data_IF_395081843047
#
_entry.id   IF_395081843047
#
_cell.length_a   1.000
_cell.length_b   1.000
_cell.length_c   1.000
_cell.angle_alpha   90.00
_cell.angle_beta   90.00
_cell.angle_gamma   90.00
#
_symmetry.space_group_name_H-M   'P 1'
#
loop_
_entity.id
_entity.type
_entity.pdbx_description
1 polymer ?
#
# COMPACT_ATOMS: atom_id res chain seq x y z
N UNK A 1 43.87 -6.81 -21.28
CA UNK A 1 42.84 -6.42 -20.76
C UNK A 1 41.82 -7.09 -20.07
N UNK A 2 41.98 -7.53 -19.22
CA UNK A 2 40.54 -8.43 -18.73
C UNK A 2 39.36 -7.26 -18.53
N UNK A 3 38.72 -7.08 -18.22
CA UNK A 3 37.33 -5.71 -17.77
C UNK A 3 36.80 -6.83 -16.83
N UNK A 4 37.68 -6.37 -15.94
CA UNK A 4 36.97 -6.50 -14.27
C UNK A 4 35.16 -6.84 -14.23
N UNK A 5 34.79 -7.91 -14.57
CA UNK A 5 33.49 -8.31 -14.18
C UNK A 5 32.64 -8.22 -13.31
N UNK A 6 33.51 -7.78 -11.98
CA UNK A 6 33.28 -8.21 -10.89
C UNK A 6 32.98 -6.55 -9.72
N UNK A 7 32.69 -5.56 -10.51
CA UNK A 7 31.69 -4.43 -10.21
C UNK A 7 30.14 -3.96 -10.59
N UNK A 8 29.64 -5.29 -10.54
CA UNK A 8 28.09 -4.84 -10.41
C UNK A 8 27.73 -4.30 -9.01
N UNK A 9 27.69 -2.74 -9.15
CA UNK A 9 27.20 -1.99 -8.13
C UNK A 9 25.99 -2.45 -7.52
N UNK A 10 26.04 -2.97 -6.56
CA UNK A 10 25.07 -3.35 -5.63
C UNK A 10 23.93 -2.45 -5.49
N UNK A 11 24.07 -1.04 -5.96
CA UNK A 11 22.96 0.26 -5.57
C UNK A 11 23.23 0.81 -6.96
N UNK A 12 22.72 0.09 -7.96
CA UNK A 12 22.12 1.03 -9.21
C UNK A 12 20.89 1.02 -9.28
N UNK A 13 20.00 2.81 -9.69
CA UNK A 13 19.14 2.97 -9.96
C UNK A 13 18.02 2.44 -10.39
N UNK A 14 17.19 1.72 -10.15
CA UNK A 14 15.70 1.27 -11.14
C UNK A 14 14.94 2.45 -11.63
N UNK A 15 14.63 1.44 -13.03
CA UNK A 15 13.32 1.92 -13.48
C UNK A 15 12.56 0.91 -14.22
N UNK A 16 11.40 1.41 -13.04
CA UNK A 16 10.52 -0.04 -13.49
C UNK A 16 9.68 0.62 -14.33
N UNK A 17 9.04 0.10 -16.00
CA UNK A 17 8.44 0.50 -16.89
C UNK A 17 7.31 -0.40 -17.23
N UNK A 18 5.39 0.21 -16.79
CA UNK A 18 4.92 -0.51 -17.01
C UNK A 18 4.52 -0.79 -18.48
N UNK A 19 4.15 -1.77 -19.07
CA UNK A 19 3.68 -2.43 -20.44
C UNK A 19 2.31 -2.97 -20.40
N UNK A 20 1.97 -2.54 -21.72
CA UNK A 20 0.09 -3.51 -21.95
C UNK A 20 -0.80 -2.20 -22.29
N UNK A 21 -2.03 -2.77 -22.59
CA UNK A 21 -3.26 -2.00 -23.09
C UNK A 21 -4.02 -1.19 -22.19
N UNK A 22 -4.60 -0.62 -22.47
CA UNK A 22 -5.71 0.71 -21.27
C UNK A 22 -6.37 -0.29 -20.49
N UNK A 23 -7.18 -0.19 -19.77
CA UNK A 23 -7.67 -0.58 -18.36
C UNK A 23 -7.37 -2.22 -17.84
N UNK A 24 -6.05 -2.56 -18.18
CA UNK A 24 -5.45 -3.46 -18.05
C UNK A 24 -4.54 -3.40 -16.54
N UNK A 25 -4.96 -2.52 -15.55
CA UNK A 25 -4.43 -2.54 -13.99
C UNK A 25 -3.29 -1.75 -14.26
N UNK A 26 -2.45 -1.31 -14.83
CA UNK A 26 -1.56 -0.73 -14.75
C UNK A 26 -0.82 0.13 -13.54
N UNK A 27 -2.06 1.01 -13.30
CA UNK A 27 -1.98 2.52 -12.73
C UNK A 27 -2.21 1.89 -11.04
N UNK A 28 -2.90 1.00 -11.00
CA UNK A 28 -3.37 0.02 -10.01
C UNK A 28 -1.95 -0.55 -9.59
N UNK A 29 -1.32 -0.79 -10.31
CA UNK A 29 -0.06 -1.96 -9.91
C UNK A 29 1.12 -0.76 -10.06
N UNK A 30 0.93 0.15 -10.40
CA UNK A 30 1.75 1.57 -10.15
C UNK A 30 1.94 2.16 -8.88
N UNK A 31 0.93 2.12 -8.32
CA UNK A 31 0.39 3.03 -6.88
C UNK A 31 0.71 1.66 -5.65
N UNK A 32 0.00 0.41 -6.26
CA UNK A 32 0.77 -0.34 -4.63
C UNK A 32 2.03 -0.47 -4.89
N UNK A 33 2.78 -0.86 -5.70
CA UNK A 33 4.16 -1.05 -5.86
C UNK A 33 4.98 0.13 -5.31
N UNK A 34 4.99 1.43 -5.71
CA UNK A 34 4.85 2.55 -5.42
C UNK A 34 5.28 2.38 -4.04
N UNK A 35 3.78 2.20 -3.31
CA UNK A 35 3.89 2.21 -1.81
C UNK A 35 4.44 0.99 -0.96
N UNK A 36 4.19 -0.10 -1.41
CA UNK A 36 5.57 -1.09 -0.92
C UNK A 36 6.64 -0.43 -0.89
N UNK A 37 7.13 -0.61 -1.78
CA UNK A 37 8.83 -0.07 -2.19
C UNK A 37 9.23 0.97 -0.78
N UNK A 38 8.43 2.20 -0.84
CA UNK A 38 8.17 3.38 -0.10
C UNK A 38 8.53 2.34 1.43
N UNK A 39 7.12 1.74 1.88
CA UNK A 39 7.17 1.64 3.26
C UNK A 39 8.34 0.29 3.33
N UNK A 40 8.87 -0.36 2.83
CA UNK A 40 10.35 -1.15 2.97
C UNK A 40 11.49 -0.35 3.05
N UNK A 41 11.38 1.32 2.47
CA UNK A 41 12.58 2.14 3.15
C UNK A 41 13.09 1.99 1.69
N UNK A 42 12.65 1.73 0.92
CA UNK A 42 13.06 2.07 -0.72
C UNK A 42 12.64 2.96 -1.28
N UNK A 43 13.46 4.04 -1.46
CA UNK A 43 12.68 5.75 -1.97
C UNK A 43 11.76 5.67 -3.20
N UNK A 44 10.76 5.84 -4.00
CA UNK A 44 10.35 5.05 -4.77
C UNK A 44 9.33 6.50 -5.43
N UNK A 45 9.39 6.55 -6.56
CA UNK A 45 8.53 7.47 -7.29
C UNK A 45 7.77 7.71 -8.46
N UNK A 46 6.12 7.30 -8.90
CA UNK A 46 5.79 6.98 -10.18
C UNK A 46 5.44 8.27 -11.07
N UNK A 47 5.92 8.08 -12.15
CA UNK A 47 5.51 9.20 -12.99
C UNK A 47 4.85 8.91 -14.08
N UNK A 48 3.51 9.36 -14.17
CA UNK A 48 2.22 8.65 -15.06
C UNK A 48 2.32 9.76 -15.96
N UNK A 49 2.82 9.06 -17.55
CA UNK A 49 2.65 9.61 -18.57
C UNK A 49 1.34 10.50 -19.03
N UNK A 50 0.49 9.58 -18.73
CA UNK A 50 -1.18 10.33 -18.83
C UNK A 50 -1.26 11.51 -18.13
N UNK A 51 -0.82 12.50 -17.09
CA UNK A 51 -0.46 13.22 -16.25
C UNK A 51 -0.17 14.71 -17.30
N UNK A 52 1.10 14.46 -17.36
CA UNK A 52 1.93 15.01 -18.59
C UNK A 52 1.09 15.56 -19.62
N UNK A 53 0.75 14.23 -20.53
CA UNK A 53 -0.57 14.29 -21.65
C UNK A 53 -1.72 15.63 -21.18
N UNK A 54 -2.31 15.51 -20.10
CA UNK A 54 -3.21 16.23 -19.72
C UNK A 54 -3.15 17.94 -19.18
N UNK A 55 -1.87 17.97 -18.61
CA UNK A 55 -1.31 19.07 -18.91
C UNK A 55 -0.80 19.84 -20.36
N UNK A 56 -0.18 19.34 -20.99
CA UNK A 56 0.18 19.38 -22.10
C UNK A 56 -1.00 19.66 -23.80
N UNK A 57 -2.52 18.92 -22.84
CA UNK A 57 -3.70 18.96 -24.06
C UNK A 57 -4.73 18.97 -23.15
N UNK A 58 -5.52 19.66 -22.94
CA UNK A 58 -6.77 19.69 -22.23
C UNK A 58 -8.27 19.09 -22.70
N UNK A 59 -8.01 19.35 -24.06
CA UNK A 59 -9.02 18.13 -24.94
C UNK A 59 -8.82 17.61 -25.37
N UNK A 60 -7.58 16.68 -25.03
CA UNK A 60 -6.87 15.22 -25.63
C UNK A 60 -7.79 13.86 -24.98
N UNK A 61 -9.23 13.94 -24.96
CA UNK A 61 -9.31 13.13 -24.19
C UNK A 61 -9.98 11.95 -24.99
N UNK A 62 -10.10 11.96 -25.83
CA UNK A 62 -11.19 11.20 -26.85
C UNK A 62 -10.59 10.09 -27.31
N UNK A 63 -10.96 9.63 -28.12
CA UNK A 63 -10.42 8.01 -29.09
C UNK A 63 -9.45 8.23 -30.12
N UNK A 64 -10.15 9.37 -30.74
CA UNK A 64 -9.30 10.23 -32.06
C UNK A 64 -8.12 10.36 -31.76
N UNK A 65 -7.77 10.75 -30.65
CA UNK A 65 -6.53 11.39 -30.18
C UNK A 65 -5.43 10.57 -29.92
N UNK A 66 -6.03 9.16 -29.81
CA UNK A 66 -5.09 8.15 -29.34
C UNK A 66 -4.64 7.34 -30.95
N UNK A 67 -5.75 7.24 -31.75
CA UNK A 67 -6.02 6.58 -33.13
C UNK A 67 -3.81 6.85 -33.62
N UNK A 68 -3.58 5.24 -34.17
CA UNK A 68 -2.42 5.50 -34.90
C UNK A 68 -2.39 6.53 -35.95
N UNK A 69 -3.33 6.90 -36.70
CA UNK A 69 -3.05 7.55 -37.94
C UNK A 69 -2.97 9.08 -37.58
N UNK A 70 -3.43 9.57 -36.17
CA UNK A 70 -3.11 10.85 -35.72
C UNK A 70 -1.62 11.21 -35.63
N UNK A 71 -0.60 11.78 -36.42
CA UNK A 71 0.35 12.31 -36.24
C UNK A 71 0.59 13.18 -35.48
N UNK A 72 0.16 14.16 -35.59
CA UNK A 72 -0.14 15.46 -34.42
C UNK A 72 -0.27 14.44 -32.66
N UNK A 73 -1.55 14.07 -32.75
CA UNK A 73 -1.39 13.33 -31.18
C UNK A 73 -0.63 12.62 -30.88
N UNK A 74 -0.10 11.76 -32.16
CA UNK A 74 1.47 10.67 -31.75
C UNK A 74 2.41 11.30 -31.27
N UNK A 75 2.67 12.76 -32.01
CA UNK A 75 4.04 13.60 -31.70
C UNK A 75 3.50 14.57 -30.21
N UNK A 76 2.81 14.63 -29.96
CA UNK A 76 2.33 15.08 -28.63
C UNK A 76 2.36 14.17 -27.58
N UNK A 77 2.00 12.39 -27.59
CA UNK A 77 2.36 11.59 -26.75
C UNK A 77 3.74 11.29 -26.69
N UNK A 78 4.76 11.23 -27.83
CA UNK A 78 5.87 11.14 -28.11
C UNK A 78 6.85 12.14 -26.84
N UNK A 79 6.74 13.17 -26.87
CA UNK A 79 6.98 14.46 -26.70
C UNK A 79 6.89 13.75 -24.99
N UNK A 80 5.56 14.12 -24.29
CA UNK A 80 4.95 13.84 -23.74
C UNK A 80 5.80 12.78 -22.50
N UNK A 81 6.12 11.35 -23.35
CA UNK A 81 6.67 10.18 -22.71
C UNK A 81 8.40 10.76 -22.66
N UNK A 82 9.11 11.52 -23.35
CA UNK A 82 10.29 12.50 -23.57
C UNK A 82 10.19 12.95 -22.02
N UNK A 83 9.10 13.71 -21.89
CA UNK A 83 9.56 14.75 -20.54
C UNK A 83 9.44 14.11 -19.50
N UNK A 84 8.42 13.05 -19.07
CA UNK A 84 8.21 12.02 -18.01
C UNK A 84 9.37 11.06 -18.03
N UNK A 85 10.61 10.85 -18.83
CA UNK A 85 12.08 10.13 -19.04
C UNK A 85 12.69 10.76 -18.31
N UNK A 86 12.96 12.14 -18.57
CA UNK A 86 13.27 13.18 -18.34
C UNK A 86 13.81 13.67 -16.97
N UNK A 87 12.10 13.60 -16.40
CA UNK A 87 12.34 13.81 -14.92
C UNK A 87 12.43 12.82 -14.11
N UNK A 88 11.77 11.39 -14.78
CA UNK A 88 11.91 10.24 -14.03
C UNK A 88 13.90 10.17 -14.05
N UNK A 89 14.23 10.46 -14.80
CA UNK A 89 16.03 10.38 -14.76
C UNK A 89 16.58 11.57 -13.81
N UNK A 90 16.43 12.94 -14.00
CA UNK A 90 16.51 13.57 -12.81
C UNK A 90 16.22 13.39 -11.26
N UNK A 91 15.56 12.34 -11.16
CA UNK A 91 14.72 12.08 -10.18
C UNK A 91 15.73 11.08 -9.16
N UNK A 92 16.39 10.53 -10.26
CA UNK A 92 17.48 9.11 -9.92
C UNK A 92 19.13 9.97 -9.31
N UNK A 93 19.40 10.97 -10.52
CA UNK A 93 20.34 11.05 -11.18
C UNK A 93 20.81 12.52 -10.04
N UNK A 94 19.67 13.40 -9.14
CA UNK A 94 20.01 13.96 -8.00
C UNK A 94 19.61 13.36 -6.54
N UNK A 95 19.50 12.05 -7.13
CA UNK A 95 19.71 10.65 -5.48
C UNK A 95 18.27 10.92 -4.67
N UNK A 96 17.45 12.04 -5.43
CA UNK A 96 15.92 11.79 -4.58
C UNK A 96 15.63 10.88 -4.19
N UNK A 97 15.33 9.76 -5.24
CA UNK A 97 15.27 8.14 -5.03
C UNK A 97 16.11 7.22 -5.53
N UNK A 98 15.63 5.78 -5.66
CA UNK A 98 16.38 4.52 -5.46
C UNK A 98 15.76 4.10 -6.83
N UNK A 99 14.27 4.29 -7.11
CA UNK A 99 13.06 3.72 -8.08
C UNK A 99 12.49 4.26 -8.38
N UNK A 100 12.37 4.13 -9.85
CA UNK A 100 11.58 5.64 -10.60
C UNK A 100 10.01 4.65 -11.66
N UNK A 101 9.38 4.46 -11.25
CA UNK A 101 8.08 3.78 -12.00
C UNK A 101 7.51 4.41 -12.94
N UNK A 102 7.57 4.70 -14.16
CA UNK A 102 6.99 4.81 -15.52
C UNK A 102 5.52 4.11 -16.13
N UNK A 103 5.09 4.67 -15.39
CA UNK A 103 3.57 4.01 -15.86
C UNK A 103 2.63 4.77 -17.26
N UNK A 104 2.63 4.13 -17.97
CA UNK A 104 2.68 3.88 -19.30
C UNK A 104 1.73 2.82 -20.31
N UNK A 105 1.29 3.28 -21.13
CA UNK A 105 0.85 1.96 -22.09
C UNK A 105 2.72 1.06 -22.79
N UNK A 106 3.67 1.83 -23.16
CA UNK A 106 4.77 1.60 -23.46
C UNK A 106 4.05 0.11 -24.48
N UNK A 107 3.55 -0.13 -25.40
CA UNK A 107 2.84 -1.02 -25.94
C UNK A 107 3.90 -0.99 -26.87
N UNK A 108 4.73 -0.31 -27.94
CA UNK A 108 5.71 -0.72 -28.89
C UNK A 108 6.78 -0.86 -28.64
N UNK A 109 7.61 -1.77 -29.24
CA UNK A 109 9.16 -2.20 -29.23
C UNK A 109 9.74 -0.71 -29.15
N UNK A 110 9.70 0.05 -30.20
CA UNK A 110 10.06 1.49 -30.35
C UNK A 110 10.38 2.33 -29.34
N UNK A 111 9.20 2.32 -28.35
CA UNK A 111 8.72 3.08 -27.36
C UNK A 111 9.71 2.27 -26.46
N UNK A 112 10.10 1.55 -25.77
CA UNK A 112 10.94 0.72 -24.50
C UNK A 112 12.57 0.74 -25.13
N UNK A 113 12.56 0.38 -26.69
CA UNK A 113 13.94 1.02 -26.89
C UNK A 113 14.36 2.24 -26.80
N UNK A 114 13.69 3.18 -26.53
CA UNK A 114 13.69 4.70 -26.36
C UNK A 114 14.45 4.98 -24.88
N UNK A 115 13.44 4.24 -24.16
CA UNK A 115 13.48 4.17 -22.75
C UNK A 115 14.88 3.26 -22.78
N UNK A 116 15.25 2.32 -23.09
CA UNK A 116 16.64 1.64 -22.52
C UNK A 116 17.73 2.32 -23.21
N UNK A 117 17.86 2.97 -24.12
CA UNK A 117 18.82 3.78 -24.47
C UNK A 117 19.09 5.23 -23.61
N UNK A 118 17.94 5.68 -23.32
CA UNK A 118 18.03 6.73 -22.43
C UNK A 118 18.59 6.24 -21.22
N UNK A 119 18.58 4.86 -20.59
CA UNK A 119 18.61 4.33 -18.73
C UNK A 119 20.63 3.90 -19.18
N UNK A 120 20.73 3.47 -20.68
CA UNK A 120 21.96 3.03 -20.77
C UNK A 120 23.00 4.02 -20.76
N UNK A 121 22.65 5.54 -21.23
CA UNK A 121 23.38 6.74 -21.21
C UNK A 121 23.71 7.54 -19.93
N UNK A 122 22.67 7.38 -18.82
CA UNK A 122 23.14 7.88 -17.55
C UNK A 122 24.45 7.20 -17.12
N UNK A 123 24.38 7.64 -15.86
CA UNK A 123 26.09 7.41 -15.29
C UNK A 123 25.84 7.44 -13.93
N UNK A 124 25.79 5.90 -12.95
CA UNK A 124 25.52 5.15 -13.73
C UNK A 124 24.32 4.65 -14.54
N UNK A 125 24.81 3.61 -15.39
CA UNK A 125 23.86 3.30 -16.15
C UNK A 125 22.38 2.99 -15.10
N UNK A 126 21.29 3.08 -15.62
CA UNK A 126 19.87 2.53 -14.83
C UNK A 126 19.52 1.03 -15.20
N UNK A 127 19.25 0.30 -13.78
CA UNK A 127 18.67 -1.33 -14.68
C UNK A 127 17.05 -1.10 -14.83
N UNK A 128 16.56 -1.43 -15.94
CA UNK A 128 15.06 -1.73 -16.11
C UNK A 128 14.75 -2.67 -16.23
N UNK A 129 13.59 -2.77 -15.50
CA UNK A 129 12.43 -3.82 -15.29
C UNK A 129 11.02 -3.50 -15.92
N UNK A 130 10.15 -4.44 -16.30
CA UNK A 130 9.27 -4.35 -17.67
C UNK A 130 8.57 -5.16 -16.22
N UNK A 131 7.25 -4.67 -16.11
CA UNK A 131 6.14 -5.31 -15.93
C UNK A 131 4.85 -4.91 -16.50
N UNK A 132 4.78 -5.98 -17.83
CA UNK A 132 3.64 -6.44 -18.57
C UNK A 132 2.33 -6.61 -18.05
N UNK A 133 1.36 -5.67 -18.01
CA UNK A 133 -0.05 -6.36 -17.44
C UNK A 133 -0.92 -7.40 -18.52
N UNK A 134 -1.07 -7.97 -18.85
CA UNK A 134 -2.02 -8.95 -19.75
C UNK A 134 -3.40 -8.85 -19.32
N UNK A 135 -4.60 -8.97 -20.02
CA UNK A 135 -5.48 -9.34 -19.18
C UNK A 135 -6.35 -9.47 -20.71
N UNK A 136 -7.21 -11.02 -20.89
CA UNK A 136 -7.94 -10.75 -21.87
C UNK A 136 -9.45 -11.18 -20.77
N UNK A 137 -10.03 -12.12 -20.12
CA UNK A 137 -11.28 -11.52 -19.18
C UNK A 137 -11.76 -10.47 -19.33
N UNK A 138 -12.74 -10.40 -19.79
CA UNK A 138 -14.35 -9.41 -20.11
C UNK A 138 -14.86 -8.48 -19.02
N UNK A 139 -15.21 -9.69 -18.01
CA UNK A 139 -15.47 -8.88 -16.95
C UNK A 139 -14.57 -8.36 -15.94
N UNK A 140 -12.87 -8.62 -15.85
CA UNK A 140 -12.00 -7.73 -15.25
C UNK A 140 -11.41 -6.25 -16.28
N UNK A 141 -11.65 -6.30 -17.13
CA UNK A 141 -11.67 -5.17 -18.36
C UNK A 141 -12.82 -4.29 -18.01
N UNK A 142 -13.91 -4.95 -18.12
CA UNK A 142 -15.46 -4.16 -17.52
C UNK A 142 -15.10 -3.42 -16.50
N UNK A 143 -14.76 -3.78 -15.38
CA UNK A 143 -14.89 -3.58 -13.85
C UNK A 143 -13.77 -2.39 -14.16
N UNK A 144 -12.51 -2.49 -14.57
CA UNK A 144 -11.37 -1.27 -14.54
C UNK A 144 -11.64 -0.53 -15.12
N UNK A 145 -12.96 -0.81 -16.35
CA UNK A 145 -13.09 0.95 -17.50
C UNK A 145 -14.28 1.65 -16.18
N UNK A 146 -15.38 0.69 -15.85
CA UNK A 146 -16.61 1.23 -15.13
C UNK A 146 -16.01 1.94 -13.57
N UNK A 147 -15.07 1.36 -12.96
CA UNK A 147 -14.67 1.71 -11.62
C UNK A 147 -13.63 2.97 -11.66
N UNK A 148 -12.84 3.00 -12.58
CA UNK A 148 -11.21 3.72 -12.45
C UNK A 148 -11.41 4.43 -13.99
N UNK A 149 -12.04 4.09 -15.33
CA UNK A 149 -11.43 5.30 -15.78
C UNK A 149 -12.83 6.02 -16.87
N UNK A 150 -14.10 5.58 -16.60
CA UNK A 150 -15.49 6.50 -16.89
C UNK A 150 -15.06 7.60 -16.05
N UNK A 151 -14.95 7.70 -14.03
CA UNK A 151 -14.22 8.35 -13.49
C UNK A 151 -13.27 9.67 -13.90
N UNK A 152 -12.31 8.81 -14.58
CA UNK A 152 -11.02 9.64 -14.86
C UNK A 152 -11.52 11.50 -14.92
N UNK A 153 -10.47 12.32 -15.31
CA UNK A 153 -10.23 14.14 -15.86
C UNK A 153 -10.76 13.83 -16.91
N UNK A 154 -10.72 12.62 -17.86
CA UNK A 154 -10.41 12.64 -19.27
C UNK A 154 -12.34 12.29 -19.67
N UNK A 155 -12.87 11.73 -18.74
CA UNK A 155 -14.39 11.70 -19.12
C UNK A 155 -15.43 12.65 -18.35
N UNK A 156 -15.15 12.57 -17.01
CA UNK A 156 -15.54 13.49 -16.08
C UNK A 156 -16.15 14.95 -16.45
N UNK A 157 -17.41 14.94 -16.50
CA UNK A 157 -18.29 16.25 -16.77
C UNK A 157 -18.17 16.69 -18.36
N UNK A 158 -17.67 15.83 -19.28
CA UNK A 158 -17.58 15.81 -20.28
C UNK A 158 -18.44 14.95 -21.22
N UNK A 159 -18.93 13.61 -20.96
CA UNK A 159 -19.60 12.34 -21.52
C UNK A 159 -20.24 11.87 -20.64
N UNK A 160 -21.13 10.80 -21.22
CA UNK A 160 -22.37 10.77 -19.93
C UNK A 160 -21.48 9.18 -19.85
N UNK A 161 -21.54 7.93 -18.69
CA UNK A 161 -21.19 7.21 -18.23
C UNK A 161 -21.14 6.17 -19.83
N UNK A 162 -22.09 5.91 -20.49
CA UNK A 162 -22.44 5.23 -21.58
C UNK A 162 -21.32 5.25 -22.33
N UNK A 163 -21.40 6.77 -23.36
CA UNK A 163 -20.25 7.43 -24.26
C UNK A 163 -19.23 7.33 -23.71
N UNK A 164 -18.50 7.23 -22.55
CA UNK A 164 -17.33 7.21 -22.24
C UNK A 164 -16.61 5.76 -22.23
N UNK A 165 -17.58 4.90 -21.51
CA UNK A 165 -17.47 3.08 -22.12
C UNK A 165 -17.00 3.09 -23.20
N UNK A 166 -18.14 3.53 -24.43
CA UNK A 166 -18.21 3.67 -25.71
C UNK A 166 -16.55 3.77 -26.24
N UNK A 167 -16.32 5.22 -25.96
CA UNK A 167 -15.44 5.83 -26.48
C UNK A 167 -13.98 5.27 -25.95
N UNK A 168 -13.71 5.03 -24.51
CA UNK A 168 -12.93 4.15 -23.68
C UNK A 168 -12.43 3.12 -24.78
N UNK A 169 -13.27 1.89 -24.88
CA UNK A 169 -13.41 1.18 -25.50
C UNK A 169 -12.74 1.25 -27.05
N UNK A 170 -13.07 2.02 -28.03
CA UNK A 170 -12.74 2.60 -29.28
C UNK A 170 -11.14 3.20 -29.27
N UNK A 171 -10.61 3.41 -28.25
CA UNK A 171 -9.59 3.90 -27.72
C UNK A 171 -8.21 2.92 -27.32
N UNK A 172 -9.35 1.51 -26.34
CA UNK A 172 -8.21 -0.01 -26.21
C UNK A 172 -7.71 -0.41 -28.06
N UNK A 173 -8.75 -0.06 -28.61
CA UNK A 173 -8.42 -1.10 -29.87
C UNK A 173 -7.22 -0.27 -30.84
N UNK A 174 -7.62 1.14 -30.44
CA UNK A 174 -6.20 2.19 -31.21
C UNK A 174 -5.07 1.66 -31.20
N UNK A 175 -5.22 1.21 -29.75
CA UNK A 175 -3.82 0.76 -28.63
C UNK A 175 -3.64 -0.85 -29.36
N UNK A 176 -4.37 -1.66 -29.56
CA UNK A 176 -4.56 -2.98 -30.17
C UNK A 176 -3.72 -2.86 -31.35
N UNK A 177 -3.75 -2.32 -32.37
CA UNK A 177 -3.77 -2.17 -33.58
C UNK A 177 -1.95 -1.56 -33.53
N UNK A 178 -1.33 -1.39 -32.68
CA UNK A 178 0.11 -0.85 -32.51
C UNK A 178 0.59 -2.34 -31.53
N UNK A 179 -0.28 -2.82 -30.97
CA UNK A 179 0.29 -3.63 -29.56
C UNK A 179 1.51 -4.53 -29.86
N UNK A 180 2.76 -4.49 -28.96
CA UNK A 180 3.74 -5.91 -29.55
C UNK A 180 4.00 -5.93 -28.44
N UNK A 181 3.78 -6.94 -27.66
CA UNK A 181 4.15 -7.40 -26.46
C UNK A 181 4.98 -7.68 -26.45
N UNK A 182 5.78 -8.22 -24.87
CA UNK A 182 7.58 -8.47 -24.51
C UNK A 182 7.19 -10.04 -24.95
N UNK A 183 8.11 -10.69 -25.43
CA UNK A 183 8.45 -11.70 -26.11
C UNK A 183 9.89 -12.28 -25.50
N UNK A 184 9.61 -13.06 -25.47
CA UNK A 184 11.29 -13.77 -24.40
C UNK A 184 12.28 -14.35 -25.43
N UNK A 185 11.71 -14.84 -26.79
CA UNK A 185 13.00 -14.59 -28.21
C UNK A 185 13.00 -13.23 -28.37
N UNK A 186 12.46 -12.78 -28.59
CA UNK A 186 12.77 -10.89 -29.52
C UNK A 186 13.20 -10.13 -28.06
N UNK A 187 12.71 -10.20 -27.18
CA UNK A 187 13.23 -9.20 -26.52
C UNK A 187 14.43 -9.93 -25.28
N UNK A 188 14.92 -11.15 -25.32
CA UNK A 188 15.94 -11.86 -24.72
C UNK A 188 16.99 -11.08 -23.58
N UNK A 189 17.24 -9.72 -24.21
CA UNK A 189 17.95 -8.88 -22.92
C UNK A 189 17.43 -8.10 -21.98
N UNK A 190 16.36 -8.22 -22.62
CA UNK A 190 15.45 -7.14 -21.31
C UNK A 190 14.87 -8.55 -20.26
N UNK A 191 14.97 -7.30 -18.71
CA UNK A 191 14.22 -8.01 -17.81
C UNK A 191 12.65 -7.60 -17.44
N UNK A 192 11.87 -8.61 -17.15
CA UNK A 192 10.69 -8.50 -17.45
C UNK A 192 9.93 -9.67 -16.49
N UNK A 193 8.52 -9.23 -16.00
CA UNK A 193 7.44 -10.23 -15.98
C UNK A 193 6.69 -9.65 -16.50
N UNK A 194 5.76 -10.60 -17.15
CA UNK A 194 4.12 -10.75 -17.57
C UNK A 194 3.09 -11.25 -16.34
N UNK A 195 2.37 -10.30 -15.95
CA UNK A 195 1.48 -10.45 -14.51
C UNK A 195 -0.39 -10.94 -15.71
N UNK A 196 -0.22 -11.90 -15.78
CA UNK A 196 -1.09 -12.49 -16.91
C UNK A 196 -2.79 -12.58 -16.13
N UNK A 197 -4.12 -11.96 -16.67
CA UNK A 197 -5.40 -11.73 -16.15
C UNK A 197 -5.27 -12.07 -14.33
N UNK A 198 -5.19 -10.87 -14.00
CA UNK A 198 -5.29 -10.52 -12.66
C UNK A 198 -4.36 -11.34 -11.90
N UNK A 199 -3.34 -11.59 -12.18
CA UNK A 199 -2.50 -12.49 -10.87
C UNK A 199 -2.71 -13.75 -10.87
N UNK A 200 -3.20 -14.23 -12.24
CA UNK A 200 -3.63 -15.70 -12.26
C UNK A 200 -2.46 -16.62 -12.70
N UNK A 201 -1.56 -16.14 -13.44
CA UNK A 201 -0.44 -16.63 -13.65
C UNK A 201 1.07 -15.50 -14.35
N UNK A 202 2.47 -16.08 -13.95
CA UNK A 202 2.67 -15.08 -14.32
C UNK A 202 4.32 -15.66 -14.69
N UNK A 203 5.03 -14.98 -15.85
CA UNK A 203 6.08 -15.42 -16.51
C UNK A 203 7.06 -14.08 -16.36
N UNK A 204 8.05 -14.90 -16.09
CA UNK A 204 9.62 -14.12 -15.77
C UNK A 204 10.89 -14.35 -16.04
N UNK A 205 11.21 -13.08 -16.98
CA UNK A 205 12.59 -12.99 -17.77
C UNK A 205 13.81 -12.68 -17.01
N UNK A 206 14.45 -13.03 -16.96
CA UNK A 206 15.90 -12.53 -16.93
C UNK A 206 16.66 -11.02 -15.68
N UNK A 207 15.65 -11.60 -14.61
CA UNK A 207 15.69 -11.22 -13.48
C UNK A 207 17.11 -10.53 -13.03
N UNK A 208 17.59 -8.96 -12.44
CA UNK A 208 18.74 -8.61 -12.02
C UNK A 208 18.48 -7.71 -10.77
N UNK A 209 19.13 -8.51 -9.61
CA UNK A 209 19.59 -7.88 -8.69
C UNK A 209 18.04 -7.48 -7.31
N UNK A 210 18.36 -7.32 -6.19
CA UNK A 210 17.43 -7.47 -5.25
C UNK A 210 16.20 -6.75 -5.43
N UNK A 211 16.19 -6.14 -5.87
CA UNK A 211 14.63 -4.73 -6.05
C UNK A 211 13.96 -5.66 -7.25
N UNK A 212 14.78 -6.13 -8.17
CA UNK A 212 13.52 -6.68 -9.33
C UNK A 212 13.01 -8.04 -8.44
N UNK A 213 13.96 -8.60 -7.46
CA UNK A 213 13.22 -9.85 -7.15
C UNK A 213 12.41 -9.73 -6.39
N UNK A 214 12.21 -8.39 -5.14
CA UNK A 214 11.05 -8.09 -4.61
C UNK A 214 9.89 -7.45 -5.20
N UNK A 215 10.05 -7.21 -6.56
CA UNK A 215 9.44 -6.76 -7.21
C UNK A 215 8.77 -7.56 -7.77
N UNK A 216 8.95 -8.93 -8.14
CA UNK A 216 8.36 -10.11 -8.75
C UNK A 216 7.62 -10.98 -7.38
N UNK A 217 8.34 -10.96 -6.45
CA UNK A 217 7.86 -11.26 -4.80
C UNK A 217 6.49 -10.52 -4.75
N UNK A 218 6.56 -9.57 -4.83
CA UNK A 218 5.06 -8.36 -4.27
C UNK A 218 4.36 -8.48 -5.23
N UNK A 219 4.46 -8.57 -6.61
CA UNK A 219 3.36 -8.67 -7.53
C UNK A 219 2.78 -10.26 -7.94
N UNK A 220 3.48 -11.38 -6.92
CA UNK A 220 3.01 -12.96 -6.85
C UNK A 220 2.23 -12.47 -5.71
N UNK A 221 1.91 -11.81 -4.43
CA UNK A 221 1.31 -11.19 -3.73
C UNK A 221 0.09 -10.33 -3.84
N UNK A 222 0.35 -9.97 -4.90
CA UNK A 222 -0.81 -8.71 -4.43
C UNK A 222 -2.49 -9.70 -5.21
N UNK A 223 -3.36 -9.37 -4.72
CA UNK A 223 -4.73 -9.40 -4.88
C UNK A 223 -5.14 -8.23 -5.79
N UNK A 224 -5.92 -8.18 -6.85
CA UNK A 224 -6.45 -7.02 -7.39
C UNK A 224 -7.99 -7.04 -7.64
N UNK A 225 -8.81 -7.82 -6.81
CA UNK A 225 -10.48 -7.81 -6.57
C UNK A 225 -10.43 -7.11 -5.35
N UNK A 226 -11.52 -6.79 -5.13
CA UNK A 226 -12.09 -5.99 -4.07
C UNK A 226 -12.41 -6.62 -2.80
N UNK A 227 -11.26 -6.05 -1.80
CA UNK A 227 -11.78 -6.59 -0.52
C UNK A 227 -11.83 -5.40 0.97
N UNK A 228 -12.37 -6.00 2.29
CA UNK A 228 -12.44 -5.22 3.17
C UNK A 228 -11.09 -6.35 4.04
N UNK A 229 -10.56 -5.09 4.83
CA UNK A 229 -9.20 -5.78 5.81
C UNK A 229 -9.73 -5.31 6.84
N UNK A 230 -10.45 -5.67 7.88
CA UNK A 230 -11.01 -5.27 9.75
C UNK A 230 -10.05 -5.50 10.43
N UNK A 231 -9.27 -4.30 10.89
CA UNK A 231 -8.58 -3.93 12.11
C UNK A 231 -8.97 -3.97 13.22
N UNK A 232 -8.98 -4.50 14.47
CA UNK A 232 -9.10 -4.07 16.07
C UNK A 232 -8.38 -4.55 16.78
N UNK A 233 -8.20 -3.73 18.24
CA UNK A 233 -7.55 -3.93 19.26
C UNK A 233 -8.05 -5.21 20.11
N UNK A 234 -7.86 -6.18 20.54
CA UNK A 234 -7.70 -6.90 21.82
C UNK A 234 -8.90 -5.67 22.58
N UNK A 235 -9.86 -6.20 23.19
CA UNK A 235 -10.60 -6.06 23.94
C UNK A 235 -9.92 -5.11 25.79
N UNK A 236 -10.74 -4.42 26.14
CA UNK A 236 -10.06 -4.29 27.01
C UNK A 236 -9.62 -5.08 28.15
N UNK A 237 -8.09 -5.12 28.72
CA UNK A 237 -7.69 -5.70 29.69
C UNK A 237 -7.14 -5.35 31.07
N UNK A 238 -6.76 -5.86 31.80
CA UNK A 238 -6.93 -5.90 33.85
C UNK A 238 -5.29 -4.11 33.44
N UNK A 239 -4.25 -5.11 32.77
CA UNK A 239 -3.46 -4.05 32.62
C UNK A 239 -4.18 -2.94 31.77
N UNK A 240 -4.71 -2.60 30.62
CA UNK A 240 -5.23 -1.05 30.21
C UNK A 240 -6.10 -0.15 31.49
N UNK A 241 -6.90 -1.09 32.55
CA UNK A 241 -7.69 -0.89 33.38
C UNK A 241 -6.38 0.12 34.47
N UNK A 242 -5.47 -0.51 34.73
CA UNK A 242 -4.19 -0.15 35.56
C UNK A 242 -3.37 0.77 35.23
N UNK A 243 -3.64 1.10 33.71
CA UNK A 243 -2.37 1.84 32.58
C UNK A 243 -1.09 1.11 32.71
N UNK A 244 -0.64 0.08 32.99
CA UNK A 244 0.46 -0.59 32.84
C UNK A 244 0.87 -0.74 31.27
N UNK A 245 2.32 -0.48 30.60
CA UNK A 245 2.62 -1.22 29.43
C UNK A 245 2.86 -2.74 29.23
N UNK A 246 2.62 -3.05 28.08
CA UNK A 246 2.98 -4.12 27.82
C UNK A 246 1.96 -5.79 28.30
N UNK A 247 2.97 -6.60 28.73
CA UNK A 247 2.39 -7.51 29.45
C UNK A 247 1.46 -8.36 28.83
N UNK A 248 0.94 -9.38 29.81
CA UNK A 248 0.02 -10.43 28.95
C UNK A 248 -0.90 -10.69 30.12
N UNK A 249 -1.66 -9.37 30.16
CA UNK A 249 -2.93 -10.04 30.81
C UNK A 249 -3.72 -9.82 30.19
N UNK A 250 -5.03 -10.70 31.27
CA UNK A 250 -6.40 -11.34 30.27
C UNK A 250 -7.50 -10.40 30.29
N UNK A 251 -8.62 -10.55 29.28
CA UNK A 251 -9.39 -9.23 29.10
C UNK A 251 -10.10 -9.05 30.76
N UNK A 252 -10.41 -7.95 30.72
CA UNK A 252 -11.84 -7.04 31.85
C UNK A 252 -12.81 -7.50 31.26
N UNK A 253 -14.14 -7.07 32.56
CA UNK A 253 -15.12 -7.58 32.39
C UNK A 253 -15.74 -6.52 30.72
N UNK A 254 -15.58 -5.65 30.51
CA UNK A 254 -15.77 -4.64 29.21
C UNK A 254 -14.86 -5.46 28.31
N UNK A 255 -13.81 -5.90 28.64
CA UNK A 255 -13.07 -6.96 27.55
C UNK A 255 -13.68 -7.85 26.97
N UNK A 256 -14.36 -8.83 27.85
CA UNK A 256 -15.23 -9.94 27.53
C UNK A 256 -16.66 -9.33 26.51
N UNK A 257 -17.33 -8.12 26.87
CA UNK A 257 -18.73 -7.54 26.49
C UNK A 257 -18.07 -7.11 25.13
N UNK A 258 -16.93 -6.96 25.29
CA UNK A 258 -16.46 -5.84 23.84
C UNK A 258 -16.30 -7.26 22.75
N UNK A 259 -15.53 -8.40 23.13
CA UNK A 259 -15.67 -9.33 22.33
C UNK A 259 -17.21 -10.30 21.88
N UNK A 260 -17.71 -10.35 22.53
CA UNK A 260 -19.53 -10.41 22.25
C UNK A 260 -19.60 -9.94 21.52
N UNK A 261 -19.98 -8.26 21.62
CA UNK A 261 -20.22 -7.24 20.49
C UNK A 261 -19.51 -7.44 19.22
N UNK A 262 -18.51 -7.57 19.16
CA UNK A 262 -17.43 -7.91 17.85
C UNK A 262 -18.26 -8.99 17.17
N UNK A 263 -18.62 -10.12 18.08
CA UNK A 263 -19.04 -11.28 17.45
C UNK A 263 -20.18 -11.04 16.71
N UNK A 264 -21.37 -10.68 17.14
CA UNK A 264 -22.47 -10.07 17.01
C UNK A 264 -22.19 -9.48 15.46
N UNK A 265 -21.52 -7.79 15.51
CA UNK A 265 -20.97 -7.70 14.39
C UNK A 265 -20.64 -7.88 12.88
N UNK A 266 -19.78 -9.10 13.12
CA UNK A 266 -19.08 -10.06 12.25
C UNK A 266 -20.56 -10.85 11.61
N UNK A 267 -21.23 -11.48 12.63
CA UNK A 267 -22.44 -12.21 12.37
C UNK A 267 -23.71 -11.63 11.41
N UNK A 268 -23.56 -10.66 11.67
CA UNK A 268 -24.44 -9.68 10.71
C UNK A 268 -24.14 -9.40 9.33
N UNK A 269 -22.60 -8.80 9.56
CA UNK A 269 -21.98 -9.16 7.90
C UNK A 269 -21.99 -9.91 7.52
N UNK A 270 -22.45 -11.45 8.36
CA UNK A 270 -21.93 -12.39 6.91
C UNK A 270 -21.52 -12.78 6.04
N UNK A 271 -19.73 -12.62 6.34
CA UNK A 271 -18.66 -12.64 5.51
C UNK A 271 -18.11 -14.56 5.15
N UNK A 272 -18.35 -14.67 4.20
CA UNK A 272 -18.34 -16.12 3.83
C UNK A 272 -16.87 -16.50 4.00
N UNK A 273 -15.82 -15.88 3.91
CA UNK A 273 -13.96 -16.36 4.24
C UNK A 273 -13.53 -15.97 5.14
N UNK A 274 -14.05 -15.46 6.24
CA UNK A 274 -13.23 -14.35 7.22
C UNK A 274 -12.50 -15.17 7.69
N UNK A 275 -11.05 -14.74 7.94
CA UNK A 275 -10.01 -15.29 8.14
C UNK A 275 -9.47 -13.93 9.35
N UNK A 276 -9.04 -14.98 10.44
CA UNK A 276 -9.00 -14.04 11.63
C UNK A 276 -7.69 -14.34 12.21
N UNK A 277 -6.92 -13.55 12.54
CA UNK A 277 -5.40 -13.64 12.70
C UNK A 277 -5.22 -12.57 14.26
N UNK A 278 -4.70 -13.06 15.19
CA UNK A 278 -4.66 -12.53 15.98
C UNK A 278 -3.24 -12.85 17.09
N UNK A 279 -2.95 -12.21 17.79
CA UNK A 279 -1.71 -12.18 17.98
C UNK A 279 -1.92 -12.97 19.38
N UNK A 280 -0.19 -13.59 19.83
CA UNK A 280 -0.30 -14.73 21.13
C UNK A 280 -0.31 -14.50 22.28
N UNK A 281 -0.82 -12.47 22.55
CA UNK A 281 -0.95 -11.85 23.88
C UNK A 281 -2.58 -12.79 24.34
N UNK A 282 -2.51 -13.19 25.71
CA UNK A 282 -3.85 -13.53 25.60
C UNK A 282 -5.27 -12.69 25.53
N UNK A 283 -4.78 -11.85 26.07
CA UNK A 283 -5.87 -10.40 25.89
C UNK A 283 -5.85 -10.98 24.38
N UNK A 284 -5.83 -10.54 23.59
CA UNK A 284 -5.81 -10.47 21.73
C UNK A 284 -6.63 -12.32 21.67
N UNK A 285 -5.87 -13.28 22.01
CA UNK A 285 -6.33 -14.49 22.12
C UNK A 285 -7.69 -15.01 22.22
N UNK A 286 -7.83 -14.57 23.59
CA UNK A 286 -9.28 -14.47 24.32
C UNK A 286 -10.54 -13.80 23.24
N UNK A 287 -10.20 -12.49 22.75
CA UNK A 287 -11.01 -11.65 21.79
C UNK A 287 -10.85 -12.05 20.57
N UNK A 288 -10.14 -13.07 20.10
CA UNK A 288 -10.69 -13.57 19.06
C UNK A 288 -10.82 -15.30 19.03
N UNK A 289 -10.66 -15.58 20.27
CA UNK A 289 -11.35 -17.19 20.59
C UNK A 289 -12.81 -17.22 20.03
N UNK A 290 -13.70 -15.78 20.39
CA UNK A 290 -15.16 -15.50 20.43
C UNK A 290 -15.31 -15.94 18.95
N UNK A 291 -14.43 -15.37 17.93
CA UNK A 291 -14.67 -15.50 16.33
C UNK A 291 -14.68 -16.72 15.37
N UNK A 292 -14.21 -17.91 16.83
CA UNK A 292 -14.20 -19.28 16.26
C UNK A 292 -15.38 -19.85 15.44
N UNK A 293 -16.47 -19.43 15.35
CA UNK A 293 -17.70 -19.97 14.95
C UNK A 293 -17.93 -19.31 14.00
N UNK A 294 -17.38 -18.06 13.26
CA UNK A 294 -17.74 -17.46 12.30
C UNK A 294 -16.71 -17.65 11.46
N UNK A 295 -15.54 -17.67 12.05
CA UNK A 295 -14.16 -17.71 11.21
C UNK A 295 -13.88 -19.08 10.15
N UNK A 296 -13.83 -18.74 9.38
CA UNK A 296 -13.25 -19.89 8.26
C UNK A 296 -11.35 -20.77 8.75
N UNK A 297 -10.89 -19.44 9.36
CA UNK A 297 -9.82 -20.09 10.25
C UNK A 297 -9.22 -18.85 11.36
N UNK A 298 -8.94 -19.35 12.38
CA UNK A 298 -8.42 -18.25 13.88
C UNK A 298 -6.82 -18.55 13.67
N UNK A 299 -6.08 -17.75 13.25
CA UNK A 299 -4.77 -17.86 13.23
C UNK A 299 -4.17 -17.15 14.54
N UNK A 300 -2.62 -17.66 15.08
CA UNK A 300 -2.33 -16.78 16.07
C UNK A 300 -0.24 -16.82 15.43
N UNK A 301 -0.14 -15.18 15.53
CA UNK A 301 0.90 -14.79 14.86
C UNK A 301 1.77 -14.23 16.17
N UNK A 302 2.99 -14.65 16.61
CA UNK A 302 3.88 -13.83 17.16
C UNK A 302 4.22 -12.24 16.64
N UNK A 303 4.18 -12.24 15.32
CA UNK A 303 4.73 -11.12 14.20
C UNK A 303 3.44 -10.41 15.16
N UNK A 304 2.39 -10.48 15.38
CA UNK A 304 1.57 -9.94 15.78
C UNK A 304 1.09 -9.42 17.23
N UNK A 305 2.32 -9.77 18.08
CA UNK A 305 2.35 -8.99 19.43
C UNK A 305 2.70 -7.81 19.83
N UNK A 306 2.35 -6.78 20.82
CA UNK A 306 2.51 -5.52 20.86
C UNK A 306 3.99 -5.19 21.02
N UNK A 307 4.35 -4.25 21.05
CA UNK A 307 5.63 -3.86 20.46
C UNK A 307 6.32 -3.95 22.57
N UNK A 308 7.43 -4.81 22.15
CA UNK A 308 8.21 -5.41 23.37
C UNK A 308 8.74 -3.65 23.80
N UNK A 309 8.54 -3.67 25.45
CA UNK A 309 8.69 -2.86 26.25
C UNK A 309 9.86 -3.19 26.72
N UNK A 310 10.81 -3.91 26.56
CA UNK A 310 11.95 -4.44 27.24
C UNK A 310 11.74 -4.74 28.70
N UNK A 311 12.54 -3.86 29.79
CA UNK A 311 12.69 -3.73 30.77
C UNK A 311 11.67 -2.36 31.66
N UNK A 312 11.47 -2.12 30.63
CA UNK A 312 9.54 -1.53 30.94
C UNK A 312 8.54 -2.43 30.99
N UNK A 313 8.65 -3.72 30.53
CA UNK A 313 7.65 -4.47 30.24
C UNK A 313 6.71 -3.95 31.99
N UNK A 314 5.46 -4.08 32.42
CA UNK A 314 4.62 -3.83 33.21
C UNK A 314 4.65 -2.43 33.98
N UNK A 315 5.24 -2.09 33.81
CA UNK A 315 5.60 -0.44 34.73
C UNK A 315 4.23 0.30 34.35
N UNK A 316 4.23 0.77 35.10
CA UNK A 316 3.02 2.58 34.26
C UNK A 316 3.57 3.50 33.89
N UNK A 317 3.40 4.30 33.37
CA UNK A 317 4.24 5.31 32.48
C UNK A 317 4.60 6.15 33.81
N UNK A 318 3.91 6.24 34.95
CA UNK A 318 4.27 6.81 35.71
C UNK A 318 5.50 6.69 36.69
N UNK A 319 5.72 4.76 36.52
CA UNK A 319 6.66 4.38 37.29
C UNK A 319 7.73 4.37 36.49
N UNK A 320 7.68 4.76 34.92
CA UNK A 320 8.90 4.44 33.95
C UNK A 320 9.63 5.85 33.81
N UNK A 321 8.71 6.79 34.02
CA UNK A 321 9.09 8.13 34.02
C UNK A 321 10.07 8.11 35.50
N UNK A 322 9.34 7.66 36.64
CA UNK A 322 10.24 8.00 37.77
C UNK A 322 11.36 6.59 38.05
N UNK A 323 11.24 5.84 37.26
CA UNK A 323 12.46 5.33 36.88
C UNK A 323 13.30 5.23 36.01
N UNK A 324 13.42 5.62 34.77
CA UNK A 324 14.14 5.61 34.05
C UNK A 324 13.93 7.07 33.27
N UNK A 325 14.05 8.13 33.59
CA UNK A 325 13.36 9.67 33.36
C UNK A 325 14.08 9.83 32.17
N UNK A 326 15.72 9.77 31.83
CA UNK A 326 16.47 9.71 30.95
C UNK A 326 15.85 8.98 29.40
N UNK A 327 15.54 7.77 29.37
CA UNK A 327 14.65 7.24 28.80
C UNK A 327 13.39 7.75 28.28
N UNK A 328 12.89 7.95 28.84
CA UNK A 328 11.12 8.48 28.99
C UNK A 328 11.18 9.56 28.28
N UNK A 329 12.07 10.38 28.21
CA UNK A 329 12.56 11.68 28.01
C UNK A 329 12.99 11.54 26.48
N UNK A 330 14.30 10.81 26.16
CA UNK A 330 14.57 10.19 24.89
C UNK A 330 13.78 9.66 23.86
N UNK A 331 12.21 8.55 24.58
CA UNK A 331 11.12 8.07 23.67
C UNK A 331 10.57 9.09 23.48
N UNK A 332 10.44 10.38 24.19
CA UNK A 332 9.20 11.56 23.85
C UNK A 332 9.96 12.36 22.51
N UNK A 333 11.23 12.33 22.48
CA UNK A 333 11.93 13.39 21.80
C UNK A 333 11.85 12.77 20.37
N UNK A 334 12.07 11.09 20.03
CA UNK A 334 12.07 10.45 19.14
C UNK A 334 11.47 9.09 19.29
N UNK A 335 10.32 9.14 19.18
CA UNK A 335 9.39 7.69 19.47
C UNK A 335 9.09 6.75 18.32
N UNK A 336 9.62 7.26 17.02
CA UNK A 336 9.99 6.45 16.30
C UNK A 336 10.98 5.42 16.44
N UNK A 337 12.45 5.88 16.68
CA UNK A 337 13.55 5.42 16.77
C UNK A 337 14.06 4.91 17.69
N UNK A 338 13.18 6.03 18.59
CA UNK A 338 13.75 5.33 20.38
C UNK A 338 13.24 3.45 20.51
N UNK A 339 14.20 2.65 20.92
CA UNK A 339 14.05 1.65 21.47
C UNK A 339 14.12 1.26 22.43
N UNK A 340 13.13 0.87 23.29
CA UNK A 340 13.21 0.14 24.51
C UNK A 340 14.86 -0.90 24.91
N UNK A 341 15.34 -0.49 25.91
CA UNK A 341 16.28 -1.07 26.16
C UNK A 341 16.08 -2.83 26.39
N UNK A 342 16.53 -3.55 25.75
CA UNK A 342 16.15 -5.00 25.95
C UNK A 342 15.00 -5.27 25.22
N UNK A 343 13.89 -4.10 24.15
CA UNK A 343 12.91 -4.27 23.72
C UNK A 343 13.16 -3.69 22.04
N UNK A 344 11.46 -3.17 21.38
CA UNK A 344 11.55 -2.87 20.03
C UNK A 344 11.66 -1.44 19.91
N UNK A 345 11.68 -0.45 18.84
CA UNK A 345 11.57 0.84 18.28
C UNK A 345 10.09 0.25 17.47
N UNK A 346 9.48 1.56 16.97
CA UNK A 346 8.68 1.43 15.59
C UNK A 346 9.46 1.27 14.79
N UNK A 347 10.56 1.49 14.13
CA UNK A 347 11.49 0.97 13.44
C UNK A 347 11.20 -0.67 13.21
N UNK A 348 11.73 -1.34 14.76
CA UNK A 348 11.69 -2.74 14.82
C UNK A 348 10.81 -3.67 13.89
N UNK A 349 9.37 -2.55 14.53
CA UNK A 349 7.89 -3.36 14.54
C UNK A 349 7.53 -2.97 13.01
N UNK A 350 7.83 -2.71 11.89
CA UNK A 350 7.70 -2.14 10.88
C UNK A 350 8.67 -3.42 9.71
N UNK A 351 9.26 -3.39 10.07
CA UNK A 351 10.38 -4.84 9.73
C UNK A 351 9.74 -5.91 10.22
N UNK A 352 9.53 -6.09 11.26
CA UNK A 352 8.92 -7.37 11.89
C UNK A 352 7.57 -7.42 10.97
N UNK A 353 6.76 -6.93 10.57
CA UNK A 353 5.51 -6.63 10.23
C UNK A 353 5.07 -6.99 8.77
N UNK A 354 6.50 -6.78 8.30
CA UNK A 354 6.51 -7.60 6.23
C UNK A 354 5.93 -8.41 5.70
N UNK A 355 6.11 -9.29 6.75
CA UNK A 355 5.51 -10.86 6.11
C UNK A 355 3.64 -10.85 6.49
N UNK A 356 3.31 -9.80 7.48
CA UNK A 356 1.99 -9.89 8.07
C UNK A 356 1.54 -8.92 6.62
N UNK A 357 1.62 -7.51 6.03
CA UNK A 357 1.64 -6.78 5.66
C UNK A 357 1.52 -7.77 3.84
N UNK A 358 2.62 -8.66 3.47
CA UNK A 358 2.45 -9.42 2.42
C UNK A 358 1.01 -10.03 2.13
N UNK A 359 0.75 -11.03 3.16
CA UNK A 359 -0.38 -11.53 3.59
C UNK A 359 -1.67 -11.18 3.46
N UNK A 360 -1.70 -10.02 4.36
CA UNK A 360 -2.85 -9.09 3.88
C UNK A 360 -2.82 -8.73 2.42
N UNK A 361 -1.79 -8.94 1.39
CA UNK A 361 -2.06 -8.21 0.23
C UNK A 361 -2.65 -9.64 -0.78
N UNK A 362 -2.41 -10.57 -0.17
CA UNK A 362 -2.85 -11.63 -1.00
C UNK A 362 -4.16 -12.16 -0.30
N UNK A 363 -4.67 -12.23 1.15
CA UNK A 363 -6.24 -12.23 0.94
C UNK A 363 -6.92 -11.46 0.70
N UNK A 364 -8.15 -12.08 0.83
CA UNK A 364 -9.72 -11.19 0.83
C UNK A 364 -10.04 -10.67 2.10
N UNK A 365 -10.94 -11.44 2.86
CA UNK A 365 -11.40 -10.69 4.07
C UNK A 365 -11.00 -11.19 5.10
N UNK A 366 -9.91 -10.10 5.95
CA UNK A 366 -9.28 -10.62 7.00
C UNK A 366 -9.59 -9.52 8.27
N UNK A 367 -9.75 -10.32 9.27
CA UNK A 367 -9.78 -9.42 10.57
C UNK A 367 -8.58 -9.64 11.74
N UNK A 368 -7.65 -8.72 11.97
CA UNK A 368 -6.64 -8.48 12.55
C UNK A 368 -7.10 -8.05 14.08
N UNK A 369 -6.80 -8.90 15.02
CA UNK A 369 -6.95 -8.54 16.18
C UNK A 369 -5.62 -8.59 17.42
N UNK A 370 -5.08 -7.71 17.12
CA UNK A 370 -3.45 -7.08 17.99
C UNK A 370 -4.12 -5.57 18.59
N UNK A 371 -2.75 -4.65 18.82
CA UNK A 371 -2.76 -4.34 20.36
C UNK A 371 -2.59 -2.24 19.53
N UNK A 372 -1.66 -1.53 20.21
CA UNK A 372 -1.95 -0.27 19.71
C UNK A 372 -0.86 -0.18 18.44
N UNK A 373 -0.12 -1.42 18.45
CA UNK A 373 0.56 -1.40 16.68
C UNK A 373 -0.13 -1.41 15.72
N UNK A 374 -1.42 -1.63 15.52
CA UNK A 374 -2.56 -1.29 14.36
C UNK A 374 -2.77 0.12 13.57
N UNK A 375 -1.87 0.89 13.86
CA UNK A 375 -1.32 2.44 13.13
C UNK A 375 -0.45 1.67 11.82
N UNK A 376 0.41 0.93 12.46
CA UNK A 376 1.59 0.63 10.91
C UNK A 376 0.78 -0.33 10.16
N UNK A 377 -0.20 -0.51 9.89
CA UNK A 377 -1.15 -1.46 8.69
C UNK A 377 -1.78 -0.25 8.02
N UNK A 378 -2.41 1.06 8.67
CA UNK A 378 -2.70 2.34 8.06
C UNK A 378 -1.37 2.98 7.01
N UNK A 379 -0.08 2.58 7.12
CA UNK A 379 0.89 2.99 6.51
C UNK A 379 1.04 1.84 5.40
N UNK A 380 1.07 0.99 5.52
CA UNK A 380 0.39 -0.03 3.90
C UNK A 380 -0.29 0.25 2.69
N UNK A 381 -1.26 0.92 3.64
CA UNK A 381 -2.22 1.39 2.80
C UNK A 381 -2.42 2.69 2.36
N UNK A 382 -1.89 3.89 2.85
CA UNK A 382 -2.13 5.44 2.85
C UNK A 382 -0.60 6.14 2.34
N UNK A 383 -0.35 6.48 1.36
CA UNK A 383 0.24 7.21 0.48
C UNK A 383 0.98 8.55 1.22
N UNK A 384 0.12 9.53 1.86
CA UNK A 384 0.16 10.51 2.66
C UNK A 384 1.46 10.71 3.63
N UNK A 385 0.80 9.27 4.55
CA UNK A 385 1.56 8.80 5.97
C UNK A 385 3.06 8.79 5.44
N UNK A 386 3.27 7.70 4.52
CA UNK A 386 4.58 7.41 3.97
C UNK A 386 5.59 8.62 4.20
N UNK A 387 5.16 9.61 3.92
CA UNK A 387 6.42 11.36 3.91
C UNK A 387 6.25 11.61 5.17
N UNK A 388 5.59 10.98 6.43
CA UNK A 388 4.92 11.73 7.65
C UNK A 388 5.78 10.54 8.64
N UNK A 389 5.86 9.45 8.32
CA UNK A 389 5.60 8.07 9.21
C UNK A 389 6.48 8.26 10.47
N UNK A 390 7.41 8.64 10.40
CA UNK A 390 8.61 9.33 11.49
C UNK A 390 7.70 9.66 12.55
N UNK A 391 7.04 10.99 12.20
CA UNK A 391 6.35 11.95 12.85
C UNK A 391 4.93 11.61 13.52
N UNK A 392 4.01 11.04 12.95
CA UNK A 392 2.77 11.06 13.15
C UNK A 392 2.44 9.53 13.45
N UNK A 393 3.12 8.20 12.95
CA UNK A 393 3.06 6.72 13.11
C UNK A 393 2.50 6.37 14.38
N UNK A 394 3.58 7.00 15.60
CA UNK A 394 3.22 6.46 16.81
C UNK A 394 2.46 7.09 17.55
N UNK A 395 1.66 8.43 16.59
CA UNK A 395 0.79 8.87 17.66
C UNK A 395 -0.76 9.25 16.96
N UNK A 396 -1.02 7.75 16.45
CA UNK A 396 -2.00 7.85 15.83
C UNK A 396 -3.23 7.12 16.71
N UNK A 397 -4.60 7.29 16.47
CA UNK A 397 -5.41 7.39 17.76
C UNK A 397 -5.64 5.86 16.77
N UNK A 398 -5.83 4.97 17.81
CA UNK A 398 -7.01 3.93 17.31
C UNK A 398 -7.40 3.45 18.78
N UNK A 399 -8.30 3.64 19.32
CA UNK A 399 -9.08 3.58 20.57
C UNK A 399 -9.60 1.90 20.54
N UNK A 400 -9.62 1.64 21.97
CA UNK A 400 -10.38 0.27 22.51
C UNK A 400 -11.82 0.47 22.12
N UNK A 401 -12.22 -0.93 22.09
CA UNK A 401 -13.87 -1.07 21.17
C UNK A 401 -14.31 -0.73 20.10
N UNK A 402 -13.53 -0.62 19.28
CA UNK A 402 -13.22 0.14 17.81
C UNK A 402 -13.02 -1.16 17.04
N UNK A 403 -14.21 -1.21 15.66
CA UNK A 403 -13.40 -1.85 14.51
C UNK A 403 -12.86 -1.03 13.50
N UNK A 404 -11.64 -1.15 12.81
CA UNK A 404 -11.65 -0.06 12.00
C UNK A 404 -11.35 -0.88 10.37
N UNK A 405 -12.63 -0.55 9.63
CA UNK A 405 -12.84 -1.32 8.30
C UNK A 405 -11.86 -0.89 6.82
N UNK A 406 -11.31 -1.25 6.47
CA UNK A 406 -10.58 -0.83 5.27
C UNK A 406 -11.06 -1.28 3.93
N UNK A 407 -11.39 -0.90 3.33
CA UNK A 407 -11.72 -1.29 1.71
C UNK A 407 -10.43 -0.58 0.73
N UNK A 408 -9.53 -1.01 0.44
CA UNK A 408 -8.34 -0.37 -1.00
C UNK A 408 -8.99 -0.20 -2.01
N UNK A 409 -9.18 0.76 -2.12
CA UNK A 409 -9.32 0.90 -3.93
C UNK A 409 -7.52 1.42 -4.64
N UNK A 410 -8.40 1.57 -5.71
CA UNK A 410 -6.90 2.20 -6.78
C UNK A 410 -5.79 2.94 -6.55
N UNK A 411 -6.72 3.77 -5.95
CA UNK A 411 -5.96 5.30 -5.85
C UNK A 411 -5.88 5.29 -4.26
N UNK A 412 -6.75 4.75 -3.32
CA UNK A 412 -6.99 5.60 -1.93
C UNK A 412 -7.35 3.78 -1.38
N UNK A 413 -7.75 4.09 0.11
CA UNK A 413 -8.20 3.49 0.93
C UNK A 413 -9.47 4.14 1.66
N UNK A 414 -10.89 3.26 1.52
CA UNK A 414 -11.93 3.65 2.48
C UNK A 414 -11.26 3.36 3.58
N UNK A 415 -11.88 4.02 4.80
CA UNK A 415 -11.94 3.51 5.90
C UNK A 415 -12.96 4.01 7.00
N UNK A 416 -13.79 3.38 7.44
CA UNK A 416 -15.13 3.15 8.38
C UNK A 416 -14.50 2.64 9.60
N UNK A 417 -15.19 3.18 10.79
CA UNK A 417 -14.73 3.49 12.31
C UNK A 417 -16.09 2.75 12.80
N UNK A 418 -16.16 1.81 13.51
CA UNK A 418 -17.25 1.20 14.19
C UNK A 418 -17.08 1.28 15.80
N UNK A 419 -17.70 1.91 16.47
CA UNK A 419 -17.16 2.12 18.03
C UNK A 419 -18.72 1.34 18.15
N UNK A 420 -18.16 0.50 19.48
CA UNK A 420 -19.56 0.25 19.85
C UNK A 420 -19.51 0.74 21.16
N UNK A 421 -20.92 0.98 21.79
CA UNK A 421 -21.22 0.99 23.35
C UNK A 421 -21.16 0.56 24.35
N UNK A 422 -19.26 0.12 24.62
CA UNK A 422 -19.12 -0.23 25.88
C UNK A 422 -17.69 0.64 26.52
N UNK A 423 -18.10 1.40 27.59
CA UNK A 423 -16.83 1.74 28.21
C UNK A 423 -15.50 0.99 28.44
N UNK A 424 -14.57 1.98 27.69
CA UNK A 424 -13.20 1.86 27.76
C UNK A 424 -11.94 2.85 28.43
N UNK A 425 -11.16 2.48 29.15
CA UNK A 425 -10.19 3.25 29.15
C UNK A 425 -9.54 4.19 28.07
N UNK A 426 -8.95 5.53 28.13
CA UNK A 426 -8.17 5.88 27.14
C UNK A 426 -6.76 5.42 26.90
N UNK A 427 -6.35 4.84 26.76
CA UNK A 427 -4.86 4.27 26.21
C UNK A 427 -3.96 5.36 25.78
N UNK A 428 -4.27 6.52 25.08
CA UNK A 428 -3.07 7.35 24.21
C UNK A 428 -3.01 8.00 25.25
N UNK A 429 -1.90 8.30 24.73
CA UNK A 429 -1.11 9.69 25.51
C UNK A 429 -0.38 10.63 23.94
N UNK A 430 -0.29 11.74 24.06
CA UNK A 430 -0.32 12.66 23.42
C UNK A 430 1.33 12.75 22.94
N UNK A 431 1.78 13.55 22.38
CA UNK A 431 2.84 14.54 22.02
C UNK A 431 3.53 15.52 23.16
N UNK A 432 3.99 15.39 23.75
CA UNK A 432 4.02 16.45 24.57
C UNK A 432 4.80 17.93 23.53
N UNK A 433 4.47 18.97 23.94
CA UNK A 433 4.80 20.26 23.41
C UNK A 433 4.73 20.38 21.70
N UNK A 434 3.60 19.16 21.15
CA UNK A 434 3.75 19.40 20.02
C UNK A 434 2.13 20.41 20.28
N UNK A 435 2.22 21.22 19.12
CA UNK A 435 0.89 22.17 18.34
C UNK A 435 0.43 20.86 17.56
N UNK A 436 -0.92 20.49 17.65
CA UNK A 436 -1.60 19.66 16.92
C UNK A 436 -1.82 19.49 15.42
N UNK A 437 -0.62 18.75 15.30
CA UNK A 437 -0.60 18.79 13.66
C UNK A 437 -2.01 18.43 12.71
N UNK A 438 -1.80 19.42 12.15
CA UNK A 438 -3.30 20.36 11.13
C UNK A 438 -3.24 18.70 9.91
N UNK A 439 -2.41 17.87 9.98
CA UNK A 439 -2.22 16.74 9.35
C UNK A 439 -3.09 15.54 9.90
N UNK A 440 -2.63 15.47 11.31
CA UNK A 440 -3.25 14.55 12.25
C UNK A 440 -4.72 14.79 12.36
N UNK A 441 -4.57 15.99 12.31
CA UNK A 441 -6.83 16.80 12.82
C UNK A 441 -7.19 16.66 11.83
N UNK A 442 -6.30 15.93 10.23
CA UNK A 442 -7.19 16.55 9.01
C UNK A 442 -7.57 14.66 8.98
N UNK A 443 -6.34 13.79 9.48
CA UNK A 443 -5.97 12.49 9.10
C UNK A 443 -7.28 11.73 9.98
N UNK A 444 -7.23 12.13 11.26
CA UNK A 444 -8.56 11.95 12.22
C UNK A 444 -9.52 12.36 11.77
N UNK A 445 -9.65 13.72 11.37
CA UNK A 445 -11.20 13.97 10.55
C UNK A 445 -11.34 13.40 9.31
N UNK A 446 -10.49 13.18 8.97
CA UNK A 446 -10.92 11.95 7.01
C UNK A 446 -11.27 11.03 7.86
N UNK A 447 -10.48 10.01 8.53
CA UNK A 447 -11.13 8.62 9.70
C UNK A 447 -11.99 9.46 9.81
N UNK A 448 -12.74 10.91 10.20
CA UNK A 448 -14.02 10.80 10.88
C UNK A 448 -14.91 11.45 10.22
N UNK A 449 -14.74 11.93 9.31
CA UNK A 449 -15.54 13.20 7.67
C UNK A 449 -15.88 12.10 6.87
N UNK A 450 -15.13 11.22 5.90
CA UNK A 450 -15.52 10.69 5.63
C UNK A 450 -17.01 9.63 5.85
N UNK A 451 -18.30 10.48 6.37
CA UNK A 451 -19.21 9.71 6.57
C UNK A 451 -19.37 9.33 7.87
N UNK A 452 -19.58 10.16 8.85
CA UNK A 452 -20.21 10.21 9.94
C UNK A 452 -21.54 9.68 9.79
N UNK A 453 -22.13 7.99 9.35
CA UNK A 453 -22.54 7.51 9.97
C UNK A 453 -21.72 6.75 11.07
N UNK A 454 -21.83 7.17 12.31
CA UNK A 454 -21.95 6.06 13.38
C UNK A 454 -22.97 5.30 13.79
N UNK A 455 -22.96 4.24 12.95
CA UNK A 455 -23.70 2.80 12.84
C UNK A 455 -23.49 2.91 14.31
N UNK A 456 -23.85 3.59 15.46
CA UNK A 456 -23.82 2.69 16.83
C UNK A 456 -24.82 1.21 16.52
N UNK A 457 -24.02 0.19 16.67
CA UNK A 457 -24.70 -1.08 16.14
C UNK A 457 -24.45 -1.47 18.04
#
# INVERSE_FOLDING_TARGET
>A
MILDSSNEQVRVPNVISLVGLPARGKTYISHKLCRYLNWIGIKTRAFNVGEYRRKACRDGGEFEFFSPYNVKGTKIRDECARLAIEDMGRYLEAKDGEVAILDATNTTRARRSFLMDYCKRSSPAFRVFFIESVCDDADIIDTNVTEVKINSPDYKGVMTPEEAKIDFMKRIENYRLQYEPLDEEIDDDLSFIKVINAGKSFYVHNVKGHIQSRVVYFLMNIHLLPRSIYLTRHGESEYNQIGRLGGDSPLSENGLKYAEKLWEYFKVESLKDLRVWSSQKIRAAQTAAHMRDLASNVEYWKVLDEIDAGICEGLTYEDFEARYPKQFAERDKDKYHYRYPSGESYEDLVARLEPVIMELERQSDVLVISHQVLPLFFVAFWHTLQTRIREELPYLKVPLHTVIKLTPKAYSCEVEMFKFDIQAVNTYREKPGAQVSYFLLLFQMKLLNEVFLYVCV
#
